data_IF_393190935382
#
_entry.id   IF_393190935382
#
_cell.length_a   1.000
_cell.length_b   1.000
_cell.length_c   1.000
_cell.angle_alpha   90.00
_cell.angle_beta   90.00
_cell.angle_gamma   90.00
#
_symmetry.space_group_name_H-M   'P 1'
#
loop_
_entity.id
_entity.type
_entity.pdbx_description
1 polymer ?
#
# COMPACT_ATOMS: atom_id res chain seq x y z
N UNK A 1 8.04 14.89 -41.64
CA UNK A 1 9.11 15.68 -40.91
C UNK A 1 7.99 15.38 -39.56
N UNK A 2 8.70 14.27 -38.81
CA UNK A 2 8.16 13.72 -37.36
C UNK A 2 9.55 13.68 -36.15
N UNK A 3 9.55 14.75 -35.49
CA UNK A 3 10.37 14.55 -34.15
C UNK A 3 10.59 13.68 -33.23
N UNK A 4 11.01 12.65 -33.47
CA UNK A 4 11.17 11.23 -32.40
C UNK A 4 12.01 11.90 -31.49
N UNK A 5 11.46 12.42 -30.36
CA UNK A 5 12.37 12.76 -28.69
C UNK A 5 12.53 11.29 -28.10
N UNK A 6 13.77 10.74 -28.43
CA UNK A 6 13.84 9.41 -27.61
C UNK A 6 14.24 10.49 -26.04
N UNK A 7 13.43 9.37 -25.04
CA UNK A 7 13.87 9.75 -23.81
C UNK A 7 14.76 8.44 -23.37
N UNK A 8 15.63 8.54 -23.82
CA UNK A 8 17.41 7.92 -23.10
C UNK A 8 18.27 8.56 -22.75
N UNK A 9 18.03 8.76 -21.49
CA UNK A 9 18.87 9.84 -20.59
C UNK A 9 18.64 10.21 -18.78
N UNK A 10 17.82 9.54 -18.17
CA UNK A 10 17.19 10.08 -17.02
C UNK A 10 17.15 8.76 -15.55
N UNK A 11 18.32 7.91 -15.84
CA UNK A 11 18.12 6.63 -14.53
C UNK A 11 19.80 5.83 -14.31
N UNK A 12 20.41 7.09 -14.39
CA UNK A 12 21.69 7.19 -13.80
C UNK A 12 22.49 8.14 -13.25
N UNK A 13 21.53 8.81 -11.87
CA UNK A 13 22.18 9.67 -10.75
C UNK A 13 21.68 9.58 -10.00
N UNK A 14 21.57 8.43 -9.27
CA UNK A 14 20.80 8.61 -7.53
C UNK A 14 21.87 7.41 -6.94
N UNK A 15 22.83 6.73 -7.30
CA UNK A 15 23.57 6.14 -6.84
C UNK A 15 25.36 5.94 -6.73
N UNK A 16 25.57 7.11 -6.19
CA UNK A 16 26.65 7.75 -5.83
C UNK A 16 26.93 8.61 -4.52
N UNK A 17 26.50 8.71 -3.81
CA UNK A 17 26.39 9.62 -2.61
C UNK A 17 26.37 9.09 -1.33
N UNK A 18 26.78 8.24 -1.01
CA UNK A 18 26.85 7.21 0.28
C UNK A 18 27.93 6.61 0.98
N UNK A 19 29.22 7.04 0.31
CA UNK A 19 30.16 6.37 1.76
C UNK A 19 31.38 7.16 1.59
N UNK A 20 30.79 8.18 2.85
CA UNK A 20 31.86 9.20 3.74
C UNK A 20 32.43 8.22 5.50
N UNK A 21 33.42 7.99 5.27
CA UNK A 21 33.70 7.50 6.62
C UNK A 21 33.84 8.51 7.42
N UNK A 22 32.94 8.79 8.55
CA UNK A 22 33.74 10.04 9.60
C UNK A 22 33.99 8.95 10.64
N UNK A 23 35.32 9.52 10.48
CA UNK A 23 36.06 8.61 11.78
C UNK A 23 35.67 9.86 12.76
N UNK A 24 35.52 9.64 13.96
CA UNK A 24 35.07 10.26 15.41
C UNK A 24 35.72 10.35 16.94
N UNK A 25 36.64 11.41 16.61
CA UNK A 25 37.82 11.03 18.05
C UNK A 25 36.72 11.20 19.12
N UNK A 26 37.28 10.29 20.60
CA UNK A 26 36.17 10.71 21.93
C UNK A 26 37.20 11.13 22.51
N UNK A 27 36.10 12.00 23.05
CA UNK A 27 36.47 13.66 23.93
C UNK A 27 35.48 13.77 25.52
N UNK A 28 36.41 13.51 26.35
CA UNK A 28 36.10 13.00 27.54
C UNK A 28 35.26 14.29 28.51
N UNK A 29 34.25 14.28 29.51
CA UNK A 29 33.81 14.69 30.96
C UNK A 29 33.37 15.93 30.62
N UNK A 30 32.77 16.39 31.60
CA UNK A 30 32.04 15.84 32.99
C UNK A 30 30.12 16.09 33.41
N UNK A 31 30.59 15.29 34.21
CA UNK A 31 28.89 15.10 35.11
C UNK A 31 28.38 16.47 35.40
N UNK A 32 27.01 16.89 35.54
CA UNK A 32 27.01 18.16 36.24
C UNK A 32 25.14 18.04 36.59
N UNK A 33 24.65 17.58 37.34
CA UNK A 33 23.39 18.13 37.51
C UNK A 33 22.08 18.02 37.31
N UNK A 34 21.54 16.86 37.48
CA UNK A 34 20.19 16.71 37.62
C UNK A 34 19.10 18.42 37.35
N UNK A 35 18.52 18.76 36.61
CA UNK A 35 17.58 19.96 37.03
C UNK A 35 16.16 19.34 36.78
N UNK A 36 15.22 19.26 37.44
CA UNK A 36 14.04 18.83 37.26
C UNK A 36 13.13 19.30 35.90
N UNK A 37 13.26 19.48 34.48
CA UNK A 37 12.61 19.70 33.67
C UNK A 37 10.79 19.73 33.25
N UNK A 38 10.69 21.12 33.40
CA UNK A 38 8.89 20.94 33.35
C UNK A 38 7.86 20.30 32.25
N UNK A 39 7.17 20.41 32.83
CA UNK A 39 6.09 20.06 31.77
C UNK A 39 5.91 19.42 30.00
N UNK A 40 6.49 21.45 29.91
CA UNK A 40 6.39 21.83 28.75
C UNK A 40 7.91 21.05 27.86
N UNK A 41 8.96 20.43 28.85
CA UNK A 41 9.73 19.79 27.73
C UNK A 41 9.25 18.49 27.50
N UNK A 42 8.31 17.39 28.30
CA UNK A 42 7.79 16.35 28.28
C UNK A 42 7.12 16.13 27.01
N UNK A 43 6.32 17.20 26.74
CA UNK A 43 5.35 17.53 25.56
C UNK A 43 5.98 17.91 24.17
N UNK A 44 7.50 18.15 24.36
CA UNK A 44 8.57 18.29 22.97
C UNK A 44 8.67 17.08 22.59
N UNK A 45 9.46 16.49 23.76
CA UNK A 45 10.01 15.30 23.71
C UNK A 45 8.60 13.79 23.28
N UNK A 46 7.84 13.93 23.51
CA UNK A 46 6.69 13.22 22.38
C UNK A 46 6.14 13.80 21.21
N UNK A 47 6.56 14.69 20.78
CA UNK A 47 6.37 14.52 19.70
C UNK A 47 7.62 14.02 18.68
N UNK A 48 8.22 13.87 19.02
CA UNK A 48 9.52 13.64 18.88
C UNK A 48 9.47 11.80 18.98
N UNK A 49 8.55 11.32 19.62
CA UNK A 49 8.94 9.75 19.79
C UNK A 49 8.13 9.57 18.39
N UNK A 50 7.20 10.72 17.88
CA UNK A 50 5.74 9.80 16.84
C UNK A 50 6.55 9.81 15.43
N UNK A 51 7.79 9.33 15.41
CA UNK A 51 8.38 9.22 13.57
C UNK A 51 7.77 10.41 13.35
N UNK A 52 8.64 10.43 11.57
CA UNK A 52 8.88 11.77 11.18
C UNK A 52 7.59 11.80 10.79
N UNK A 53 6.58 13.76 10.84
CA UNK A 53 5.26 13.54 10.25
C UNK A 53 5.50 13.15 8.42
N UNK A 54 4.30 13.05 8.26
CA UNK A 54 3.86 12.51 7.01
C UNK A 54 4.77 11.94 6.24
N UNK A 55 5.50 10.70 6.85
CA UNK A 55 6.34 10.05 5.75
C UNK A 55 6.07 8.49 5.58
N UNK A 56 5.35 8.18 6.19
CA UNK A 56 4.85 6.69 6.30
C UNK A 56 3.15 6.16 5.56
N UNK A 57 2.99 5.78 5.00
CA UNK A 57 2.28 5.12 4.90
C UNK A 57 1.01 4.97 6.22
N UNK A 58 -0.01 4.85 6.29
CA UNK A 58 -0.80 4.74 7.92
C UNK A 58 -0.24 3.52 8.41
N UNK A 59 0.34 2.61 7.90
CA UNK A 59 0.39 1.31 8.44
C UNK A 59 1.56 1.48 9.78
N UNK A 60 2.54 2.43 9.70
CA UNK A 60 3.55 2.35 10.48
C UNK A 60 3.27 3.58 11.85
N UNK A 61 2.94 2.53 12.63
CA UNK A 61 2.95 3.81 14.12
C UNK A 61 4.09 2.80 15.05
N UNK A 62 4.24 3.61 16.15
CA UNK A 62 4.97 2.75 16.99
C UNK A 62 4.37 3.46 18.38
N UNK A 63 3.43 3.28 18.50
CA UNK A 63 2.85 3.77 20.01
C UNK A 63 3.43 3.47 21.77
N UNK A 64 3.58 4.25 22.36
CA UNK A 64 3.93 4.16 23.73
C UNK A 64 3.26 2.93 24.81
N UNK A 65 3.49 1.79 25.11
CA UNK A 65 3.13 1.20 26.12
C UNK A 65 1.66 1.45 26.83
N UNK A 66 0.56 0.36 26.22
CA UNK A 66 -0.67 1.08 26.74
C UNK A 66 -1.91 1.54 25.83
N UNK A 67 -0.99 2.01 25.00
CA UNK A 67 -2.12 2.85 23.81
C UNK A 67 -2.97 2.58 23.02
N UNK A 68 -3.88 2.92 22.80
CA UNK A 68 -4.68 2.58 22.14
C UNK A 68 -4.68 3.50 20.99
N UNK A 69 -5.43 2.95 19.69
CA UNK A 69 -5.19 3.71 18.61
C UNK A 69 -6.53 3.28 17.64
N UNK A 70 -7.50 4.34 16.64
CA UNK A 70 -8.58 3.29 16.50
C UNK A 70 -8.40 4.56 14.41
N UNK A 71 -8.64 4.05 13.78
CA UNK A 71 -7.87 4.21 12.81
C UNK A 71 -9.28 3.82 11.00
N UNK A 72 -8.85 4.73 10.08
CA UNK A 72 -10.23 4.53 9.16
C UNK A 72 -9.31 4.83 8.05
N UNK A 73 -9.11 3.82 6.68
CA UNK A 73 -8.86 4.78 5.41
C UNK A 73 -9.70 4.10 4.54
N UNK A 74 -9.69 5.19 3.69
CA UNK A 74 -10.72 5.11 2.44
C UNK A 74 -9.92 5.27 1.57
N UNK A 75 -9.97 3.99 0.26
CA UNK A 75 -8.89 4.15 -0.98
C UNK A 75 -10.01 4.28 -2.20
N UNK A 76 -9.47 4.76 -3.14
CA UNK A 76 -10.31 4.75 -4.50
C UNK A 76 -8.84 4.70 -5.43
N UNK A 77 -9.11 3.40 -6.57
CA UNK A 77 -8.38 2.89 -7.34
C UNK A 77 -9.39 3.12 -8.63
N UNK A 78 -8.30 3.71 -9.72
CA UNK A 78 -8.96 4.06 -11.04
C UNK A 78 -8.24 3.46 -11.98
N UNK A 79 -8.78 2.03 -13.06
CA UNK A 79 -7.98 1.55 -13.65
C UNK A 79 -8.72 1.74 -14.88
N UNK A 80 -8.02 1.84 -16.60
CA UNK A 80 -8.81 2.37 -17.51
C UNK A 80 -8.00 1.84 -18.48
N UNK A 81 -7.99 1.57 -19.91
CA UNK A 81 -7.57 0.54 -21.04
C UNK A 81 -6.92 -0.50 -20.27
N UNK A 82 -6.79 -1.43 -21.76
CA UNK A 82 -5.96 -2.76 -21.25
C UNK A 82 -4.43 -2.80 -21.89
N UNK A 83 -3.60 -3.47 -21.23
CA UNK A 83 -1.78 -3.45 -21.47
C UNK A 83 -1.57 -4.74 -21.37
N UNK A 84 -0.64 -4.87 -22.44
CA UNK A 84 0.25 -6.37 -22.30
C UNK A 84 1.48 -5.96 -22.63
N UNK A 85 2.53 -6.53 -21.55
CA UNK A 85 3.93 -6.36 -21.41
C UNK A 85 3.86 -4.22 -20.72
N UNK A 86 4.23 -3.57 -21.47
CA UNK A 86 4.41 -2.27 -21.50
C UNK A 86 3.71 -1.93 -22.48
N UNK A 87 2.64 -2.39 -23.51
CA UNK A 87 2.44 -1.75 -24.63
C UNK A 87 0.71 -2.11 -24.44
N UNK A 88 -0.14 -0.33 -24.61
CA UNK A 88 -1.46 -0.74 -24.71
C UNK A 88 -1.83 -1.80 -25.97
N UNK A 89 -3.02 -2.19 -25.97
CA UNK A 89 -3.79 -3.00 -26.30
C UNK A 89 -5.47 -2.78 -26.65
N UNK A 90 -5.54 -2.53 -27.86
CA UNK A 90 -7.22 -1.72 -28.03
C UNK A 90 -8.28 -3.15 -27.36
N UNK A 91 -9.49 -2.98 -27.06
CA UNK A 91 -10.21 -3.69 -26.92
C UNK A 91 -10.58 -4.60 -28.39
N UNK A 92 -10.54 -4.08 -29.66
CA UNK A 92 -10.81 -5.34 -30.78
C UNK A 92 -10.00 -5.92 -30.75
N UNK A 93 -8.18 -5.78 -30.49
CA UNK A 93 -7.48 -6.48 -30.43
C UNK A 93 -7.71 -8.04 -29.31
N UNK A 94 -8.63 -7.03 -28.21
CA UNK A 94 -8.66 -8.33 -27.17
C UNK A 94 -9.42 -9.37 -27.86
N UNK A 95 -10.53 -9.13 -28.14
CA UNK A 95 -12.39 -9.46 -28.60
C UNK A 95 -11.50 -10.27 -29.83
N UNK A 96 -10.34 -10.63 -30.29
CA UNK A 96 -10.03 -10.93 -31.69
C UNK A 96 -9.93 -12.63 -30.98
N UNK A 97 -9.40 -12.72 -29.37
CA UNK A 97 -9.17 -14.15 -28.99
C UNK A 97 -9.87 -14.18 -28.09
N UNK A 98 -10.59 -13.52 -27.28
CA UNK A 98 -11.70 -13.53 -26.25
C UNK A 98 -13.01 -13.17 -26.65
N UNK A 99 -13.97 -13.98 -26.14
CA UNK A 99 -15.42 -13.01 -26.07
C UNK A 99 -15.23 -11.77 -25.66
N UNK A 100 -15.34 -11.58 -24.55
CA UNK A 100 -15.09 -10.23 -23.55
C UNK A 100 -14.24 -9.70 -23.49
N UNK A 101 -14.18 -8.44 -22.89
CA UNK A 101 -13.01 -7.47 -22.39
C UNK A 101 -12.95 -6.95 -21.59
N UNK A 102 -12.71 -6.43 -20.29
CA UNK A 102 -12.89 -5.57 -19.55
C UNK A 102 -12.45 -3.90 -20.00
N UNK A 103 -13.33 -2.95 -19.65
CA UNK A 103 -12.94 -1.48 -20.34
C UNK A 103 -11.86 -1.07 -19.47
N UNK A 104 -12.98 -0.77 -18.47
CA UNK A 104 -12.44 0.12 -17.06
C UNK A 104 -12.91 -0.39 -15.77
N UNK A 105 -12.13 -0.48 -14.73
CA UNK A 105 -12.73 -0.42 -13.62
C UNK A 105 -12.64 0.90 -12.20
N UNK A 106 -13.44 0.82 -11.35
CA UNK A 106 -13.67 1.59 -9.85
C UNK A 106 -13.77 0.40 -9.08
N UNK A 107 -12.34 0.63 -8.07
CA UNK A 107 -12.55 -0.14 -6.65
C UNK A 107 -12.47 0.75 -5.57
N UNK A 108 -13.64 0.86 -4.73
CA UNK A 108 -13.40 1.35 -3.56
C UNK A 108 -13.19 0.63 -2.49
N UNK A 109 -12.20 1.00 -1.27
CA UNK A 109 -12.39 0.26 0.12
C UNK A 109 -12.16 1.25 1.09
N UNK A 110 -12.69 0.61 1.90
CA UNK A 110 -13.36 1.23 3.70
C UNK A 110 -12.48 0.26 4.47
N UNK A 111 -11.14 0.62 5.41
CA UNK A 111 -10.67 0.19 6.30
C UNK A 111 -10.60 0.28 7.24
N UNK A 112 -11.74 0.18 7.99
CA UNK A 112 -11.66 0.61 9.60
C UNK A 112 -10.46 -0.29 10.43
N UNK A 113 -9.44 0.33 11.20
CA UNK A 113 -8.85 -0.46 11.71
C UNK A 113 -8.34 0.11 13.70
N UNK A 114 -8.28 -1.17 14.02
CA UNK A 114 -7.55 -0.67 15.25
C UNK A 114 -6.46 -0.88 15.97
N UNK A 115 -5.38 -0.62 16.58
CA UNK A 115 -4.18 -0.28 17.16
C UNK A 115 -4.20 -0.53 18.61
N UNK A 116 -3.02 -1.44 18.76
CA UNK A 116 -3.07 -1.50 19.76
C UNK A 116 -1.34 -2.27 20.43
N UNK A 117 -0.41 -0.64 21.36
CA UNK A 117 0.44 -0.64 21.80
C UNK A 117 0.74 -1.82 23.01
N UNK A 118 0.98 -2.98 23.24
CA UNK A 118 1.36 -3.03 24.20
C UNK A 118 2.84 -3.49 24.97
N UNK A 119 3.75 -3.01 24.37
CA UNK A 119 4.44 -2.33 24.99
C UNK A 119 5.16 -1.21 23.77
N UNK A 120 6.42 -0.53 24.14
CA UNK A 120 7.18 0.99 23.63
C UNK A 120 7.65 -0.04 22.11
N UNK A 121 8.01 -1.26 22.30
CA UNK A 121 8.49 -1.81 20.95
C UNK A 121 7.67 -2.37 19.76
N UNK A 122 6.39 -2.75 20.54
CA UNK A 122 5.38 -3.68 19.84
C UNK A 122 4.12 -3.16 19.60
N UNK A 123 3.51 -2.75 18.31
CA UNK A 123 2.49 -2.59 18.00
C UNK A 123 1.58 -3.90 17.67
N UNK A 124 0.21 -3.88 17.75
CA UNK A 124 -0.59 -4.60 16.92
C UNK A 124 -1.55 -3.84 16.14
N UNK A 125 -2.04 -4.20 14.82
CA UNK A 125 -3.17 -3.73 14.43
C UNK A 125 -4.09 -5.05 13.75
N UNK A 126 -4.68 -4.74 13.82
CA UNK A 126 -6.52 -5.21 13.08
C UNK A 126 -6.86 -4.46 11.90
N UNK A 127 -7.07 -4.90 10.91
CA UNK A 127 -7.69 -4.34 9.55
C UNK A 127 -8.96 -5.35 9.25
N UNK A 128 -10.03 -4.74 8.94
CA UNK A 128 -10.94 -5.23 7.86
C UNK A 128 -11.83 -4.63 7.28
N UNK A 129 -10.78 -4.84 5.65
CA UNK A 129 -11.92 -4.04 4.71
C UNK A 129 -13.05 -4.22 3.85
N UNK A 130 -13.97 -3.22 4.20
CA UNK A 130 -15.12 -3.35 2.71
C UNK A 130 -15.06 -3.02 1.52
N UNK A 131 -15.28 -3.72 0.50
CA UNK A 131 -14.86 -3.67 -0.54
C UNK A 131 -15.71 -3.38 -1.65
N UNK A 132 -15.63 -2.27 -2.89
CA UNK A 132 -16.89 -2.25 -3.37
C UNK A 132 -16.04 -1.83 -5.15
N UNK A 133 -16.48 -2.64 -6.04
CA UNK A 133 -15.98 -2.86 -7.46
C UNK A 133 -17.34 -2.30 -8.32
N UNK A 134 -16.86 -2.03 -9.18
CA UNK A 134 -17.55 -1.89 -10.36
C UNK A 134 -16.81 -1.73 -12.03
N UNK A 135 -16.69 -3.19 -12.56
CA UNK A 135 -16.33 -3.06 -13.99
C UNK A 135 -16.82 -3.23 -14.88
N UNK A 136 -16.39 -2.07 -16.41
CA UNK A 136 -17.03 -1.96 -17.27
C UNK A 136 -16.40 -3.05 -18.20
N UNK A 137 -17.30 -3.60 -19.39
CA UNK A 137 -17.02 -4.79 -20.02
C UNK A 137 -17.73 -4.51 -21.77
N UNK A 138 -17.04 -4.62 -22.29
CA UNK A 138 -17.46 -4.96 -23.93
C UNK A 138 -17.17 -6.69 -24.45
N UNK A 139 -18.45 -6.96 -25.04
CA UNK A 139 -18.69 -8.53 -25.58
C UNK A 139 -18.04 -8.47 -26.82
N UNK A 140 -17.94 -8.83 -27.99
CA UNK A 140 -17.28 -9.31 -29.28
C UNK A 140 -18.97 -9.01 -30.53
N UNK A 141 -20.20 -8.98 -29.95
CA UNK A 141 -21.21 -8.69 -30.16
C UNK A 141 -21.41 -6.97 -30.07
N UNK A 142 -20.78 -6.55 -29.68
CA UNK A 142 -20.64 -5.02 -29.72
C UNK A 142 -21.33 -4.38 -28.19
N UNK A 143 -21.51 -5.49 -27.74
CA UNK A 143 -22.86 -4.51 -26.83
C UNK A 143 -21.73 -4.74 -25.36
N UNK A 144 -22.45 -3.81 -24.20
CA UNK A 144 -21.68 -3.48 -23.60
C UNK A 144 -22.28 -4.12 -21.90
N UNK A 145 -21.64 -4.13 -20.85
CA UNK A 145 -22.37 -4.96 -20.01
C UNK A 145 -21.00 -3.96 -18.37
N UNK A 146 -22.04 -3.77 -17.28
CA UNK A 146 -21.13 -3.50 -15.86
C UNK A 146 -21.51 -5.02 -14.77
N UNK A 147 -20.25 -5.02 -14.74
CA UNK A 147 -20.24 -6.14 -13.74
C UNK A 147 -20.29 -5.18 -11.70
N UNK A 148 -20.53 -5.43 -11.02
CA UNK A 148 -20.43 -5.09 -9.38
C UNK A 148 -20.36 -5.88 -8.50
N UNK A 149 -19.44 -5.99 -7.79
CA UNK A 149 -19.32 -6.86 -6.55
C UNK A 149 -19.41 -5.98 -5.77
N UNK A 150 -19.41 -6.50 -3.94
CA UNK A 150 -19.56 -5.73 -2.64
C UNK A 150 -19.00 -6.66 -1.69
N UNK A 151 -18.79 -6.63 -0.69
CA UNK A 151 -18.46 -7.20 0.82
C UNK A 151 -17.18 -6.97 1.45
N UNK A 152 -17.55 -7.75 2.40
CA UNK A 152 -16.26 -7.47 3.14
C UNK A 152 -15.14 -8.62 2.61
N UNK A 153 -13.70 -7.79 3.01
CA UNK A 153 -12.42 -8.56 2.26
C UNK A 153 -11.99 -9.40 3.27
N UNK A 154 -10.34 -9.82 3.02
CA UNK A 154 -9.52 -10.48 4.76
C UNK A 154 -9.28 -9.72 5.53
N UNK A 155 -9.92 -10.21 6.81
CA UNK A 155 -9.33 -9.86 7.96
C UNK A 155 -8.03 -9.77 7.82
N UNK A 156 -6.75 -8.87 8.15
CA UNK A 156 -5.38 -8.80 8.96
C UNK A 156 -5.26 -8.34 9.82
N UNK A 157 -4.39 -9.60 10.88
CA UNK A 157 -4.10 -9.07 11.99
C UNK A 157 -2.25 -9.05 11.27
N UNK A 158 -2.11 -7.41 11.69
CA UNK A 158 -0.45 -7.40 11.35
C UNK A 158 0.15 -6.53 12.88
N UNK A 159 1.74 -6.65 13.06
CA UNK A 159 2.07 -6.09 14.02
C UNK A 159 3.76 -5.96 13.51
N UNK A 160 3.81 -4.79 14.38
CA UNK A 160 4.95 -4.26 14.01
C UNK A 160 6.05 -4.26 15.41
N UNK A 161 7.29 -4.75 14.85
CA UNK A 161 8.43 -4.37 15.97
C UNK A 161 9.33 -3.77 15.89
N UNK A 162 10.24 -3.14 16.81
CA UNK A 162 11.11 -2.50 16.89
C UNK A 162 12.43 -2.91 16.95
N UNK A 163 13.09 -3.45 15.89
CA UNK A 163 14.13 -4.16 16.33
C UNK A 163 15.49 -3.10 16.83
N UNK A 164 15.52 -1.55 16.25
CA UNK A 164 16.45 -1.09 16.45
C UNK A 164 15.89 0.45 16.44
N UNK A 165 16.09 1.05 17.46
CA UNK A 165 15.95 2.60 17.45
C UNK A 165 17.41 3.23 18.03
N UNK A 166 17.72 4.29 17.67
CA UNK A 166 18.62 5.63 18.11
C UNK A 166 18.28 6.25 18.98
N UNK A 167 19.32 6.24 19.79
CA UNK A 167 19.08 6.83 21.40
C UNK A 167 18.41 8.45 21.16
N UNK A 168 18.56 9.15 20.05
CA UNK A 168 18.54 10.26 19.70
C UNK A 168 16.73 10.31 18.80
N UNK A 169 16.56 8.86 18.66
CA UNK A 169 15.13 8.41 17.36
C UNK A 169 15.08 9.14 15.83
N UNK A 170 16.55 9.34 15.31
CA UNK A 170 16.49 9.83 14.33
C UNK A 170 16.83 8.74 13.15
N UNK A 171 16.81 7.54 13.84
CA UNK A 171 16.94 5.87 13.13
C UNK A 171 16.10 5.45 13.89
N UNK A 172 15.04 4.30 13.12
CA UNK A 172 14.30 3.27 13.58
C UNK A 172 14.44 1.94 13.03
N UNK A 173 14.38 0.89 12.70
CA UNK A 173 14.01 -0.26 12.33
C UNK A 173 13.09 -0.92 12.97
N UNK A 174 12.08 -1.46 12.16
CA UNK A 174 11.03 -2.00 12.09
C UNK A 174 10.81 -3.44 11.69
N UNK A 175 10.53 -4.44 12.20
CA UNK A 175 9.79 -5.42 11.26
C UNK A 175 8.42 -5.83 11.44
N UNK A 176 8.24 -5.79 10.23
CA UNK A 176 6.73 -6.15 10.08
C UNK A 176 6.26 -7.40 9.76
N UNK A 177 5.12 -8.02 10.13
CA UNK A 177 4.50 -9.36 10.80
C UNK A 177 3.25 -9.32 10.62
N UNK A 178 2.54 -10.54 9.81
CA UNK A 178 1.15 -10.33 10.12
C UNK A 178 0.55 -11.53 9.69
N UNK A 179 -0.41 -11.81 9.61
CA UNK A 179 -1.47 -13.27 9.06
C UNK A 179 -2.70 -12.14 8.76
N UNK A 180 -3.41 -12.90 6.69
CA UNK A 180 -3.93 -12.33 6.48
C UNK A 180 -5.03 -13.50 6.80
N UNK A 181 -6.23 -13.58 7.09
CA UNK A 181 -7.55 -14.47 7.43
C UNK A 181 -8.30 -14.37 6.22
N UNK A 182 -8.94 -15.27 5.34
CA UNK A 182 -9.92 -15.81 4.31
C UNK A 182 -11.00 -15.75 4.57
N UNK A 183 -11.35 -14.18 5.39
CA UNK A 183 -12.44 -14.04 5.60
C UNK A 183 -13.47 -13.15 4.41
N UNK A 184 -12.93 -12.87 3.25
CA UNK A 184 -13.95 -12.20 1.86
C UNK A 184 -14.00 -13.71 1.13
N UNK A 185 -15.33 -13.20 0.44
CA UNK A 185 -16.12 -14.24 -0.57
C UNK A 185 -15.15 -14.20 -1.71
N UNK A 186 -14.55 -15.62 -2.11
CA UNK A 186 -14.33 -16.14 -3.46
C UNK A 186 -15.64 -16.90 -4.70
N UNK A 187 -16.77 -16.35 -3.44
CA UNK A 187 -18.24 -16.45 -4.58
C UNK A 187 -18.51 -16.28 -4.86
N UNK A 188 -18.18 -14.76 -5.29
CA UNK A 188 -19.24 -13.53 -5.92
C UNK A 188 -19.73 -13.78 -7.31
N UNK A 189 -21.13 -13.52 -7.61
CA UNK A 189 -21.31 -13.71 -8.80
C UNK A 189 -22.31 -13.00 -9.41
N UNK A 190 -22.48 -13.05 -10.70
CA UNK A 190 -23.15 -11.80 -11.43
C UNK A 190 -24.79 -11.75 -10.93
N UNK A 191 -25.29 -11.28 -12.37
CA UNK A 191 -27.04 -11.44 -11.64
C UNK A 191 -27.97 -12.27 -12.36
N UNK A 192 -27.16 -13.13 -14.05
CA UNK A 192 -27.17 -14.40 -13.97
C UNK A 192 -27.22 -15.66 -13.17
N UNK A 193 -26.08 -15.02 -11.84
CA UNK A 193 -25.63 -16.22 -10.99
C UNK A 193 -25.17 -16.99 -11.55
N UNK A 194 -23.66 -16.32 -12.22
CA UNK A 194 -22.46 -17.00 -13.03
C UNK A 194 -21.53 -16.37 -11.92
N UNK A 195 -20.41 -17.48 -11.83
CA UNK A 195 -19.20 -16.76 -11.09
C UNK A 195 -18.37 -15.84 -11.71
N UNK A 196 -18.06 -14.38 -10.91
CA UNK A 196 -17.08 -13.59 -11.22
C UNK A 196 -16.07 -13.86 -11.54
N UNK A 197 -15.39 -13.18 -12.41
CA UNK A 197 -13.84 -12.96 -12.61
C UNK A 197 -12.70 -12.91 -11.53
N UNK A 198 -11.49 -13.45 -11.16
CA UNK A 198 -10.67 -13.39 -9.84
C UNK A 198 -10.30 -11.79 -9.64
N UNK A 199 -10.48 -10.88 -10.43
CA UNK A 199 -10.60 -9.48 -10.39
C UNK A 199 -11.56 -8.93 -9.15
N UNK A 200 -13.13 -9.56 -9.38
CA UNK A 200 -14.25 -9.32 -8.97
C UNK A 200 -14.29 -9.73 -7.64
N UNK A 201 -13.53 -10.60 -7.00
CA UNK A 201 -14.03 -11.53 -5.49
C UNK A 201 -13.02 -10.54 -4.90
N UNK A 202 -13.76 -10.54 -3.46
CA UNK A 202 -13.85 -9.45 -2.49
C UNK A 202 -12.60 -10.42 -1.27
N UNK A 203 -12.25 -11.53 -1.40
CA UNK A 203 -11.58 -12.33 -0.74
C UNK A 203 -10.35 -13.09 -1.44
N UNK A 204 -9.69 -13.56 -1.04
CA UNK A 204 -8.80 -14.67 -1.27
C UNK A 204 -8.71 -16.05 -1.28
N UNK A 205 -9.65 -16.15 0.03
CA UNK A 205 -9.85 -17.81 0.23
C UNK A 205 -8.37 -18.59 0.62
N UNK A 206 -7.64 -17.79 1.20
CA UNK A 206 -6.33 -18.44 1.52
C UNK A 206 -5.67 -17.31 2.83
N UNK A 207 -5.65 -18.09 3.48
CA UNK A 207 -4.37 -17.45 4.83
C UNK A 207 -3.34 -16.98 3.66
N UNK A 208 -2.79 -15.93 4.76
CA UNK A 208 -1.62 -15.48 3.93
C UNK A 208 -0.47 -14.76 4.83
N UNK A 209 0.89 -14.81 4.54
CA UNK A 209 1.63 -14.17 5.96
C UNK A 209 1.98 -13.09 5.16
N UNK A 210 2.14 -11.94 6.30
CA UNK A 210 2.82 -10.62 5.52
C UNK A 210 3.65 -10.11 6.36
N UNK A 211 5.00 -10.92 5.61
CA UNK A 211 6.17 -10.30 6.47
C UNK A 211 7.03 -8.81 5.52
N UNK A 212 7.56 -8.10 6.37
CA UNK A 212 7.77 -7.09 6.12
C UNK A 212 8.76 -6.47 6.69
N UNK A 213 9.60 -5.47 6.28
CA UNK A 213 10.26 -4.38 6.85
C UNK A 213 10.27 -3.11 6.81
N UNK A 214 10.66 -2.15 7.74
CA UNK A 214 10.65 -0.46 7.71
C UNK A 214 11.78 0.33 8.30
N UNK A 215 12.21 0.82 7.75
CA UNK A 215 13.25 1.38 7.84
C UNK A 215 12.95 3.24 7.92
N UNK A 216 12.97 3.96 8.96
CA UNK A 216 12.75 5.23 9.17
C UNK A 216 13.97 6.44 9.80
N UNK A 217 14.08 7.43 8.73
CA UNK A 217 14.90 8.34 9.37
C UNK A 217 14.63 9.37 9.39
N UNK A 218 15.21 10.06 10.29
CA UNK A 218 14.95 11.89 10.40
C UNK A 218 16.14 12.81 10.78
N UNK A 219 16.14 13.54 10.27
CA UNK A 219 16.57 15.05 10.18
C UNK A 219 15.94 16.48 9.91
N UNK A 220 15.16 16.47 11.17
CA UNK A 220 13.68 18.46 11.11
C UNK A 220 14.60 19.27 9.93
N UNK A 221 14.02 19.94 8.93
CA UNK A 221 12.41 19.59 9.16
C UNK A 221 12.23 18.50 7.89
N UNK A 222 13.46 17.41 8.06
CA UNK A 222 13.37 16.72 6.86
C UNK A 222 12.94 14.73 7.27
N UNK A 223 12.53 13.91 6.82
CA UNK A 223 11.64 12.18 7.84
C UNK A 223 12.49 11.65 6.36
N UNK A 224 12.70 10.31 6.20
CA UNK A 224 12.63 9.54 5.13
C UNK A 224 12.40 8.12 5.63
N UNK A 225 11.89 7.46 4.75
CA UNK A 225 11.08 6.02 5.04
C UNK A 225 11.61 5.27 3.67
N UNK A 226 11.90 3.75 3.64
CA UNK A 226 11.95 2.55 3.11
C UNK A 226 10.83 1.28 3.88
N UNK A 227 10.31 1.21 2.98
CA UNK A 227 9.39 0.16 3.55
C UNK A 227 9.12 -1.00 2.69
N UNK A 228 9.11 -2.22 3.18
CA UNK A 228 9.42 -3.22 2.65
C UNK A 228 8.14 -3.99 2.77
N UNK A 229 7.13 -4.96 2.24
CA UNK A 229 5.91 -5.37 2.27
C UNK A 229 5.70 -6.60 1.31
N UNK A 230 5.41 -7.93 2.02
CA UNK A 230 4.67 -8.73 1.25
C UNK A 230 3.87 -9.55 1.31
N UNK A 231 3.05 -10.05 0.60
CA UNK A 231 1.72 -10.87 1.18
C UNK A 231 1.95 -12.19 0.41
N UNK A 232 2.41 -13.66 1.45
CA UNK A 232 2.77 -14.73 0.75
C UNK A 232 1.39 -15.41 1.04
N UNK A 233 0.99 -15.90 -0.36
CA UNK A 233 -0.22 -16.50 0.06
C UNK A 233 -0.05 -18.25 0.33
N UNK A 234 -0.85 -18.70 1.57
CA UNK A 234 -0.38 -20.41 1.51
C UNK A 234 -1.66 -21.28 1.24
N UNK A 235 -1.38 -22.42 0.58
CA UNK A 235 -2.40 -23.47 -0.02
C UNK A 235 -3.34 -23.05 -0.88
N UNK A 236 -4.37 -23.32 -0.89
CA UNK A 236 -5.73 -23.17 -2.27
C UNK A 236 -6.91 -23.16 -1.52
N UNK A 237 -7.16 -22.02 -2.25
CA UNK A 237 -8.78 -21.83 -1.70
C UNK A 237 -9.91 -22.78 -2.44
N UNK A 238 -11.49 -23.19 -2.01
CA UNK A 238 -12.16 -23.99 -1.90
C UNK A 238 -12.35 -24.45 -3.25
N UNK A 239 -12.09 -23.05 -4.50
CA UNK A 239 -12.23 -23.24 -5.88
C UNK A 239 -10.65 -23.99 -6.55
N UNK A 240 -9.81 -24.41 -5.77
CA UNK A 240 -8.70 -24.87 -6.15
C UNK A 240 -7.70 -24.06 -7.01
N UNK A 241 -8.02 -22.77 -6.60
CA UNK A 241 -6.75 -21.74 -6.74
C UNK A 241 -6.00 -21.03 -5.90
N UNK A 242 -5.11 -19.93 -6.45
CA UNK A 242 -4.54 -19.53 -4.71
C UNK A 242 -3.97 -18.36 -5.78
N UNK A 243 -4.14 -17.03 -5.33
CA UNK A 243 -3.78 -15.67 -5.91
C UNK A 243 -2.29 -15.33 -5.65
N UNK A 244 -2.01 -15.00 -6.54
CA UNK A 244 -0.05 -14.50 -7.04
C UNK A 244 0.44 -13.95 -5.49
N UNK A 245 1.71 -14.13 -4.84
CA UNK A 245 1.89 -13.44 -4.38
C UNK A 245 2.61 -11.93 -4.65
N UNK A 246 2.38 -11.60 -3.65
CA UNK A 246 2.72 -9.69 -3.92
C UNK A 246 3.76 -9.06 -3.15
N UNK A 247 4.66 -8.17 -3.47
CA UNK A 247 5.88 -7.94 -3.06
C UNK A 247 6.00 -5.90 -3.11
N UNK A 248 5.95 -5.05 -2.50
CA UNK A 248 5.78 -4.10 -2.62
C UNK A 248 7.32 -3.43 -1.66
N UNK A 249 7.94 -2.29 -2.30
CA UNK A 249 9.08 -1.66 -1.91
C UNK A 249 8.49 0.05 -2.12
N UNK A 250 8.06 0.58 -1.03
CA UNK A 250 8.37 2.47 -1.30
C UNK A 250 9.42 2.80 -0.70
N UNK A 251 9.99 3.66 -1.37
CA UNK A 251 10.88 4.89 -0.84
C UNK A 251 10.23 6.35 -1.02
N UNK A 252 10.23 6.99 0.36
CA UNK A 252 9.99 8.58 0.37
C UNK A 252 10.40 9.60 1.07
N UNK A 253 10.39 10.63 0.92
CA UNK A 253 10.80 11.65 1.87
C UNK A 253 9.51 12.63 1.86
N UNK A 254 9.66 12.91 3.08
CA UNK A 254 8.65 14.15 3.26
C UNK A 254 9.34 15.60 4.24
N UNK A 255 8.64 16.74 4.12
CA UNK A 255 9.14 17.92 4.65
C UNK A 255 8.21 18.62 5.41
N UNK A 256 8.39 18.29 7.04
CA UNK A 256 7.51 19.23 7.85
C UNK A 256 7.63 21.04 7.22
N UNK A 257 6.06 21.64 6.59
CA UNK A 257 6.33 22.58 6.40
C UNK A 257 5.91 23.57 7.27
N UNK A 258 5.06 22.88 8.51
CA UNK A 258 4.83 23.88 9.68
C UNK A 258 4.35 22.58 10.57
N UNK A 259 4.50 22.99 12.59
CA UNK A 259 4.33 21.87 13.12
C UNK A 259 2.77 21.02 12.95
N UNK A 260 2.16 21.39 12.23
CA UNK A 260 0.48 20.93 11.83
C UNK A 260 0.52 20.43 10.46
N UNK A 261 1.46 20.84 9.61
CA UNK A 261 1.37 19.99 8.08
C UNK A 261 2.85 18.95 7.46
N UNK A 262 2.44 18.42 7.09
CA UNK A 262 4.51 17.68 5.92
C UNK A 262 3.51 17.51 4.90
N UNK A 263 4.08 17.67 4.04
CA UNK A 263 4.38 17.11 2.70
C UNK A 263 4.70 16.20 2.14
N UNK A 264 4.68 14.91 1.59
CA UNK A 264 5.68 14.05 1.37
C UNK A 264 5.80 13.33 -0.29
N UNK A 265 6.56 12.71 -0.87
CA UNK A 265 6.73 12.50 -2.01
C UNK A 265 7.69 11.10 -1.84
N UNK A 266 7.22 10.28 -3.12
CA UNK A 266 8.00 9.21 -3.51
C UNK A 266 7.84 8.38 -4.61
N UNK A 267 8.30 7.18 -4.36
CA UNK A 267 8.42 5.85 -5.43
C UNK A 267 8.00 4.57 -4.74
N UNK A 268 7.47 3.98 -5.59
CA UNK A 268 6.51 2.23 -5.03
C UNK A 268 6.73 1.60 -6.44
N UNK A 269 7.46 0.75 -5.86
CA UNK A 269 7.97 -0.63 -6.71
C UNK A 269 6.78 -1.70 -6.76
N UNK A 270 6.04 -2.23 -7.20
CA UNK A 270 5.19 -3.88 -6.76
C UNK A 270 5.46 -5.04 -7.90
N UNK A 271 5.34 -6.21 -7.40
CA UNK A 271 5.22 -7.15 -7.86
C UNK A 271 4.75 -8.47 -7.50
N UNK A 272 3.75 -9.07 -8.48
CA UNK A 272 2.92 -9.80 -8.04
C UNK A 272 2.61 -10.95 -8.91
N UNK A 273 2.51 -11.88 -8.94
CA UNK A 273 2.64 -13.06 -9.47
C UNK A 273 1.16 -13.43 -10.06
N UNK A 274 1.20 -14.68 -11.20
CA UNK A 274 0.12 -14.84 -11.84
C UNK A 274 -0.92 -15.86 -10.94
N UNK A 275 -1.92 -16.68 -10.80
CA UNK A 275 -2.64 -17.09 -10.09
C UNK A 275 -2.22 -18.50 -10.05
N UNK A 276 -2.31 -19.83 -9.08
CA UNK A 276 -1.92 -20.79 -9.35
C UNK A 276 -3.15 -21.81 -9.04
N UNK A 277 -3.07 -22.50 -9.95
CA UNK A 277 -4.44 -23.43 -9.98
C UNK A 277 -5.45 -22.73 -11.40
N UNK A 278 -6.89 -23.16 -11.02
CA UNK A 278 -7.96 -22.14 -11.30
C UNK A 278 -9.24 -22.82 -10.59
N UNK A 279 -10.14 -21.47 -11.08
CA UNK A 279 -11.29 -22.57 -10.66
C UNK A 279 -12.51 -22.71 -11.89
N UNK A 280 -12.87 -24.01 -11.55
CA UNK A 280 -13.34 -24.76 -13.09
C UNK A 280 -14.46 -24.53 -12.87
N UNK A 281 -15.00 -23.22 -12.82
CA UNK A 281 -16.61 -22.43 -13.07
C UNK A 281 -15.88 -21.25 -14.11
N UNK A 282 -14.95 -20.91 -14.25
CA UNK A 282 -14.25 -19.86 -14.98
C UNK A 282 -13.52 -20.50 -16.04
N UNK A 283 -14.22 -19.82 -17.18
CA UNK A 283 -13.69 -20.34 -18.83
C UNK A 283 -12.26 -19.22 -19.31
N UNK A 284 -11.37 -19.73 -19.03
CA UNK A 284 -10.56 -19.03 -19.33
C UNK A 284 -10.26 -18.72 -20.71
N UNK A 285 -11.06 -18.97 -21.63
CA UNK A 285 -11.17 -18.34 -23.22
C UNK A 285 -12.21 -17.46 -23.50
N UNK A 286 -13.07 -17.63 -22.10
CA UNK A 286 -14.31 -16.81 -22.05
C UNK A 286 -13.62 -14.94 -22.38
N UNK A 287 -12.58 -14.45 -21.31
CA UNK A 287 -11.96 -13.59 -20.85
C UNK A 287 -11.18 -13.40 -20.24
N UNK A 288 -9.67 -12.43 -20.55
CA UNK A 288 -8.54 -12.26 -20.07
C UNK A 288 -8.80 -12.25 -18.47
N UNK A 289 -9.57 -11.89 -17.81
CA UNK A 289 -9.75 -11.65 -16.37
C UNK A 289 -10.23 -13.02 -15.73
N UNK A 290 -10.67 -13.96 -16.70
CA UNK A 290 -11.05 -15.80 -16.26
C UNK A 290 -9.62 -16.55 -16.37
N UNK A 291 -8.70 -15.73 -17.10
CA UNK A 291 -7.47 -16.56 -17.21
C UNK A 291 -6.14 -16.56 -15.71
N UNK A 292 -6.07 -17.77 -15.45
CA UNK A 292 -5.27 -17.30 -14.15
C UNK A 292 -3.76 -17.02 -14.77
N UNK A 293 -3.09 -17.26 -16.00
CA UNK A 293 -1.91 -17.05 -16.22
C UNK A 293 -1.78 -15.71 -16.65
N UNK A 294 -3.11 -15.25 -17.07
CA UNK A 294 -2.72 -13.43 -17.44
C UNK A 294 -2.62 -12.94 -16.28
N UNK A 295 -2.98 -12.71 -14.89
CA UNK A 295 -3.51 -11.80 -13.80
C UNK A 295 -1.97 -11.89 -12.86
N UNK A 296 -0.57 -11.91 -13.55
CA UNK A 296 0.89 -11.32 -12.84
C UNK A 296 1.13 -9.82 -13.55
N UNK A 297 1.84 -9.50 -13.10
CA UNK A 297 2.54 -8.12 -13.53
C UNK A 297 3.39 -7.59 -12.51
N UNK A 298 3.98 -6.06 -12.74
CA UNK A 298 5.10 -5.28 -11.64
C UNK A 298 4.61 -3.98 -12.33
N UNK A 299 4.32 -2.91 -11.60
CA UNK A 299 4.46 -1.50 -11.84
C UNK A 299 5.50 -0.90 -10.62
N UNK A 300 5.76 0.52 -11.21
CA UNK A 300 6.28 2.00 -10.84
C UNK A 300 5.47 2.58 -10.46
N UNK A 301 4.96 3.47 -9.69
CA UNK A 301 4.29 4.26 -9.33
C UNK A 301 4.72 5.24 -8.59
N UNK A 302 4.99 6.97 -9.05
CA UNK A 302 5.19 7.86 -7.63
C UNK A 302 3.88 8.32 -7.46
N UNK A 303 4.54 8.84 -5.64
CA UNK A 303 3.72 8.76 -4.78
C UNK A 303 3.48 10.22 -4.22
N UNK A 304 2.58 10.55 -3.86
CA UNK A 304 2.43 12.77 -3.23
C UNK A 304 1.32 12.27 -2.16
N UNK A 305 1.50 12.86 -0.91
CA UNK A 305 1.21 13.22 0.00
C UNK A 305 1.10 14.12 0.95
N UNK A 306 0.23 14.76 1.46
CA UNK A 306 -0.33 15.85 2.47
C UNK A 306 -0.86 15.06 3.60
N UNK A 307 0.13 15.48 5.14
CA UNK A 307 -0.47 14.49 6.25
C UNK A 307 -0.82 16.40 7.25
N UNK A 308 -2.21 15.80 7.86
CA UNK A 308 -2.43 17.17 9.10
C UNK A 308 -2.38 16.71 10.41
N UNK A 309 -1.80 17.15 11.41
CA UNK A 309 -1.37 16.38 12.59
C UNK A 309 -2.06 17.88 13.74
N UNK A 310 -3.12 18.01 13.42
CA UNK A 310 -3.64 19.49 14.48
C UNK A 310 -2.95 19.48 16.21
N UNK A 311 -2.66 20.10 16.53
CA UNK A 311 -1.69 20.34 17.83
C UNK A 311 -2.32 20.74 18.75
N UNK A 312 -3.38 21.52 18.42
CA UNK A 312 -4.50 22.42 19.45
C UNK A 312 -5.84 22.30 18.86
N UNK A 313 -6.91 22.58 20.07
CA UNK A 313 -8.32 22.02 19.89
C UNK A 313 -9.06 20.80 20.21
N UNK A 314 -10.38 20.84 19.58
CA UNK A 314 -10.78 19.54 19.72
C UNK A 314 -10.13 18.23 18.49
N UNK A 315 -9.54 18.62 17.77
CA UNK A 315 -8.63 17.69 16.81
C UNK A 315 -7.11 17.45 17.00
N UNK A 316 -7.01 17.77 18.40
CA UNK A 316 -5.46 17.29 18.79
C UNK A 316 -5.29 16.08 19.37
N UNK A 317 -4.63 15.60 18.44
CA UNK A 317 -4.14 13.54 18.74
C UNK A 317 -5.03 12.81 17.49
N UNK A 318 -5.68 13.66 16.52
CA UNK A 318 -5.68 13.04 15.26
C UNK A 318 -4.52 13.43 14.44
N UNK A 319 -4.80 12.26 13.40
CA UNK A 319 -3.99 12.54 12.18
C UNK A 319 -4.94 12.17 10.78
N UNK A 320 -4.49 12.97 10.06
CA UNK A 320 -5.24 13.28 8.88
C UNK A 320 -4.31 13.09 7.50
N UNK A 321 -4.08 12.36 6.62
CA UNK A 321 -3.60 12.06 5.51
C UNK A 321 -4.34 11.83 3.97
N UNK A 322 -3.80 12.31 3.05
CA UNK A 322 -4.08 12.16 1.55
C UNK A 322 -3.04 11.86 0.95
N UNK A 323 -3.46 10.45 0.17
CA UNK A 323 -2.14 9.92 -0.48
C UNK A 323 -2.30 9.79 -2.15
N UNK A 324 -1.99 10.30 -2.98
CA UNK A 324 -2.43 10.37 -4.54
C UNK A 324 -0.96 9.47 -5.00
N UNK A 325 -1.62 8.33 -5.89
CA UNK A 325 -0.18 7.72 -6.64
C UNK A 325 -0.74 7.44 -8.20
N UNK A 326 -0.07 7.46 -8.72
CA UNK A 326 0.43 8.21 -10.62
C UNK A 326 1.12 6.52 -10.78
N UNK A 327 0.98 5.66 -11.59
CA UNK A 327 1.69 4.86 -12.33
C UNK A 327 2.76 5.78 -13.38
N UNK A 328 4.22 4.89 -13.26
CA UNK A 328 4.90 5.83 -13.88
C UNK A 328 5.39 4.50 -14.96
N UNK A 329 5.33 3.36 -14.93
CA UNK A 329 5.65 1.99 -15.75
C UNK A 329 4.95 0.83 -15.44
N UNK A 330 3.91 0.22 -15.90
CA UNK A 330 3.44 -0.86 -15.54
C UNK A 330 3.80 -2.09 -16.73
N UNK A 331 3.94 -3.29 -16.54
CA UNK A 331 4.25 -4.36 -17.66
C UNK A 331 3.34 -5.24 -16.64
N UNK A 332 2.23 -6.16 -17.82
CA UNK A 332 1.22 -6.83 -17.04
C UNK A 332 1.51 -8.23 -17.89
N UNK A 333 0.50 -9.37 -17.68
CA UNK A 333 1.36 -10.78 -17.96
C UNK A 333 0.28 -10.96 -18.98
N UNK A 334 -0.73 -10.35 -18.91
CA UNK A 334 -1.53 -10.53 -20.29
C UNK A 334 -2.40 -9.15 -20.50
N UNK A 335 -3.28 -9.43 -21.46
CA UNK A 335 -4.91 -7.86 -21.81
C UNK A 335 -5.30 -8.16 -19.94
N UNK A 336 -5.05 -6.52 -19.59
CA UNK A 336 -5.27 -6.46 -18.09
C UNK A 336 -5.53 -5.24 -18.09
N UNK A 337 -6.57 -4.46 -17.67
CA UNK A 337 -6.53 -3.19 -17.05
C UNK A 337 -5.28 -2.70 -16.58
N UNK A 338 -5.03 -1.35 -16.86
CA UNK A 338 -3.81 -0.84 -16.21
C UNK A 338 -4.49 0.19 -15.13
N UNK A 339 -3.67 0.41 -14.63
CA UNK A 339 -3.70 1.28 -13.13
C UNK A 339 -3.90 2.69 -13.93
N UNK A 340 -5.07 3.68 -13.51
CA UNK A 340 -4.68 5.21 -14.00
C UNK A 340 -4.59 5.83 -12.92
N UNK A 341 -5.13 5.85 -11.54
CA UNK A 341 -4.50 6.49 -10.15
C UNK A 341 -5.34 5.74 -8.89
N UNK A 342 -4.47 5.80 -8.26
CA UNK A 342 -5.04 5.77 -6.63
C UNK A 342 -5.14 7.00 -5.86
N UNK A 343 -6.08 7.19 -5.01
CA UNK A 343 -5.91 8.07 -3.84
C UNK A 343 -6.58 7.38 -2.71
N UNK A 344 -5.51 7.80 -1.53
CA UNK A 344 -5.84 7.19 0.00
C UNK A 344 -6.02 8.30 0.49
N UNK A 345 -7.34 8.14 1.41
CA UNK A 345 -7.74 9.30 2.66
C UNK A 345 -7.48 8.60 4.14
N UNK A 346 -6.72 9.03 5.03
CA UNK A 346 -6.46 8.45 6.51
C UNK A 346 -6.69 8.97 7.07
N UNK A 347 -7.46 8.69 8.29
CA UNK A 347 -8.03 9.22 9.39
C UNK A 347 -7.44 8.18 10.69
N UNK A 348 -6.67 9.04 11.84
CA UNK A 348 -6.18 8.15 12.57
C UNK A 348 -6.77 8.81 14.09
N UNK A 349 -6.70 8.87 15.36
CA UNK A 349 -7.02 9.07 16.79
C UNK A 349 -6.27 8.35 17.89
N UNK A 350 -5.66 8.71 18.54
CA UNK A 350 -4.60 8.23 19.57
C UNK A 350 -5.41 8.55 20.41
N UNK A 351 -5.41 7.54 21.97
CA UNK A 351 -5.85 7.39 23.16
C UNK A 351 -5.00 6.69 24.37
#
# INVERSE_FOLDING_TARGET
MKSCWSLRGLVVIFASACVGVLTVQAGESPMTSMKTGSAASQAASMTEMMGAPGLVPFDIMTGQAGQWMVGYQFMVEKLDGNLVGTHDISEAKVLERFATTPTDMTMQMHMPMVMYAPTDKLTLMAMLPYVQMSMGELHRDGTRSTERSEGIGDLELRGQYSLYAAKDLRHRILANFGVGFPTGSINQRDAEGMRMEYPMQTGSGTFSLLPGFTYLGQALPWGWAVDFNSTVRLGRNDNGYRLGNRYQLSVSIARELANWVSLSAGVRGEYWGNIRGSDPLLDPTDEPTKDPNLQGGKRLSALLGITFHPQKGLLKGQHFHVLGEVPVVQSLDGPQLQMSWVIRFGWQLEF
#
